data_IF_081103248284
#
_entry.id   IF_081103248284
#
_cell.length_a   1.000
_cell.length_b   1.000
_cell.length_c   1.000
_cell.angle_alpha   90.00
_cell.angle_beta   90.00
_cell.angle_gamma   90.00
#
_symmetry.space_group_name_H-M   'P 1'
#
loop_
_entity.id
_entity.type
_entity.pdbx_description
1 polymer ?
#
# COMPACT_ATOMS: atom_id res chain seq x y z
N UNK A 1 11.90 -12.36 -18.18
CA UNK A 1 10.63 -12.03 -17.06
C UNK A 1 10.69 -12.63 -15.95
N UNK A 2 11.28 -12.15 -14.72
CA UNK A 2 11.34 -12.59 -13.31
C UNK A 2 9.69 -13.43 -13.00
N UNK A 3 8.57 -13.35 -13.88
CA UNK A 3 7.52 -14.03 -13.14
C UNK A 3 7.24 -15.68 -12.92
N UNK A 4 7.07 -15.93 -11.50
CA UNK A 4 7.00 -17.07 -11.06
C UNK A 4 5.48 -17.53 -10.96
N UNK A 5 5.38 -18.45 -12.61
CA UNK A 5 4.12 -18.82 -13.27
C UNK A 5 3.56 -19.76 -11.92
N UNK A 6 4.25 -20.77 -11.55
CA UNK A 6 3.77 -21.39 -10.19
C UNK A 6 3.16 -20.92 -8.95
N UNK A 7 3.79 -19.63 -8.66
CA UNK A 7 3.32 -19.04 -7.28
C UNK A 7 3.12 -17.41 -7.75
N UNK A 8 2.62 -16.50 -8.47
CA UNK A 8 2.92 -15.45 -9.15
C UNK A 8 2.95 -14.75 -7.57
N UNK A 9 2.27 -15.20 -6.23
CA UNK A 9 2.43 -14.14 -4.97
C UNK A 9 3.51 -14.06 -4.60
N UNK A 10 4.50 -15.41 -4.56
CA UNK A 10 5.84 -15.74 -4.63
C UNK A 10 6.72 -14.78 -5.03
N UNK A 11 6.81 -14.40 -6.00
CA UNK A 11 8.10 -13.49 -6.97
C UNK A 11 8.61 -12.29 -6.08
N UNK A 12 8.30 -11.84 -5.39
CA UNK A 12 9.13 -11.01 -4.38
C UNK A 12 9.68 -11.15 -3.21
N UNK A 13 9.57 -12.49 -2.80
CA UNK A 13 10.19 -13.13 -1.78
C UNK A 13 11.63 -13.40 -1.65
N UNK A 14 12.37 -13.41 -2.51
CA UNK A 14 13.71 -14.10 -2.86
C UNK A 14 14.31 -12.67 -2.85
N UNK A 15 13.62 -12.02 -3.66
CA UNK A 15 14.19 -10.25 -3.86
C UNK A 15 14.40 -9.50 -2.99
N UNK A 16 12.58 -9.25 -2.23
CA UNK A 16 12.57 -8.51 -1.58
C UNK A 16 12.00 -8.51 -0.03
N UNK A 17 11.61 -9.83 0.12
CA UNK A 17 11.43 -10.29 1.52
C UNK A 17 9.70 -9.90 1.49
N UNK A 18 9.24 -9.82 0.48
CA UNK A 18 8.05 -9.42 0.85
C UNK A 18 6.94 -10.33 0.00
N UNK A 19 5.46 -10.14 0.06
CA UNK A 19 4.60 -11.19 -0.57
C UNK A 19 3.35 -10.54 -0.38
N UNK A 20 2.74 -10.68 -1.71
CA UNK A 20 1.53 -10.20 -2.32
C UNK A 20 0.51 -11.21 -1.26
N UNK A 21 -0.43 -10.41 -0.52
CA UNK A 21 -1.56 -11.11 0.06
C UNK A 21 -2.74 -10.15 0.00
N UNK A 22 -4.15 -10.80 0.46
CA UNK A 22 -5.18 -10.46 0.79
C UNK A 22 -5.73 -10.73 -0.33
N UNK A 23 -6.63 -10.03 -1.12
CA UNK A 23 -7.08 -10.58 -2.46
C UNK A 23 -6.10 -10.76 -3.43
N UNK A 24 -4.99 -10.84 -3.40
CA UNK A 24 -4.05 -11.74 -4.32
C UNK A 24 -4.27 -13.57 -3.43
N UNK A 25 -4.71 -13.74 -2.81
CA UNK A 25 -4.35 -14.97 -2.11
C UNK A 25 -6.51 -15.80 -2.64
N UNK A 26 -7.12 -14.42 -3.25
CA UNK A 26 -8.30 -14.71 -4.03
C UNK A 26 -8.02 -15.47 -5.77
N UNK A 27 -6.85 -14.45 -5.93
CA UNK A 27 -6.82 -14.49 -7.44
C UNK A 27 -5.53 -16.06 -7.45
N UNK A 28 -5.07 -16.13 -6.50
CA UNK A 28 -4.06 -17.40 -6.87
C UNK A 28 -4.60 -18.85 -6.84
N UNK A 29 -5.91 -18.69 -5.78
CA UNK A 29 -6.76 -19.53 -5.21
C UNK A 29 -6.16 -20.17 -4.03
N UNK A 30 -5.56 -19.60 -3.23
CA UNK A 30 -5.16 -20.53 -1.83
C UNK A 30 -6.32 -20.14 -1.04
N UNK A 31 -7.44 -19.60 -0.80
CA UNK A 31 -8.21 -19.35 -0.14
C UNK A 31 -9.26 -20.36 -0.61
N UNK A 32 -9.66 -21.21 -1.75
CA UNK A 32 -10.58 -22.35 -2.64
C UNK A 32 -10.20 -23.62 -1.07
N UNK A 33 -9.15 -23.55 -0.91
CA UNK A 33 -8.74 -25.15 -0.23
C UNK A 33 -8.89 -24.51 1.60
N UNK A 34 -9.80 -23.62 1.68
CA UNK A 34 -10.01 -23.42 3.28
C UNK A 34 -11.46 -23.65 3.61
N UNK A 35 -11.63 -24.99 4.89
CA UNK A 35 -12.83 -25.73 5.13
C UNK A 35 -13.71 -24.29 5.13
N UNK A 36 -13.23 -23.01 5.95
CA UNK A 36 -14.21 -21.94 5.93
C UNK A 36 -13.42 -21.12 5.35
N UNK A 37 -13.90 -19.81 4.72
CA UNK A 37 -13.41 -18.71 4.47
C UNK A 37 -13.34 -17.78 6.03
N UNK A 38 -12.27 -17.15 5.96
CA UNK A 38 -12.01 -16.12 6.81
C UNK A 38 -12.93 -14.52 6.68
N UNK A 39 -12.80 -13.83 8.21
CA UNK A 39 -13.58 -12.68 7.56
C UNK A 39 -12.58 -11.75 7.15
N UNK A 40 -13.13 -11.68 6.17
CA UNK A 40 -12.25 -11.25 4.95
C UNK A 40 -11.82 -9.44 5.32
N UNK A 41 -12.79 -8.68 6.12
CA UNK A 41 -12.71 -7.69 6.87
C UNK A 41 -11.30 -7.72 7.83
N UNK A 42 -10.77 -8.90 8.04
CA UNK A 42 -10.30 -8.68 9.34
C UNK A 42 -9.16 -9.57 8.54
N UNK A 43 -8.52 -10.21 7.50
CA UNK A 43 -7.81 -11.08 6.45
C UNK A 43 -6.44 -9.94 6.72
N UNK A 44 -5.66 -9.97 7.17
CA UNK A 44 -4.31 -9.54 7.04
C UNK A 44 -4.47 -8.12 7.59
N UNK A 45 -5.35 -7.93 8.25
CA UNK A 45 -5.22 -6.47 9.00
C UNK A 45 -4.95 -6.22 10.02
N UNK A 46 -4.03 -5.56 9.99
CA UNK A 46 -3.17 -4.76 11.36
C UNK A 46 -3.44 -4.15 12.23
N UNK A 47 -2.80 -4.41 13.23
CA UNK A 47 -3.59 -3.63 14.34
C UNK A 47 -3.86 -1.66 14.28
N UNK A 48 -2.97 -0.86 13.53
CA UNK A 48 -3.13 0.41 12.93
C UNK A 48 -4.08 0.21 11.37
N UNK A 49 -4.63 -0.48 11.31
CA UNK A 49 -5.01 -0.66 9.95
C UNK A 49 -6.79 0.10 9.88
N UNK A 50 -6.71 1.52 9.66
CA UNK A 50 -8.13 1.77 10.05
C UNK A 50 -8.86 1.25 8.25
N UNK A 51 -10.33 1.60 8.77
CA UNK A 51 -11.31 0.65 7.74
C UNK A 51 -11.41 1.10 6.27
N UNK A 52 -10.96 2.22 5.99
CA UNK A 52 -10.13 2.49 4.59
C UNK A 52 -8.67 1.87 4.13
N UNK A 53 -8.23 1.23 4.73
CA UNK A 53 -7.04 0.80 4.79
C UNK A 53 -6.97 -0.70 4.47
N UNK A 54 -6.42 -1.19 3.39
CA UNK A 54 -6.51 -2.84 2.97
C UNK A 54 -5.34 -3.58 2.76
N UNK A 55 -4.82 -4.19 3.31
CA UNK A 55 -3.03 -4.51 2.80
C UNK A 55 -3.02 -5.71 1.65
N UNK A 56 -1.99 -5.08 1.08
CA UNK A 56 -1.94 -6.27 -0.40
C UNK A 56 -0.36 -6.46 -0.61
N UNK A 57 0.04 -6.26 0.26
CA UNK A 57 1.78 -6.75 0.51
C UNK A 57 1.81 -6.69 1.61
N UNK A 58 2.58 -7.72 2.55
CA UNK A 58 3.41 -7.69 3.84
C UNK A 58 4.81 -8.16 3.35
N UNK A 59 5.54 -7.88 4.35
CA UNK A 59 6.77 -8.52 4.83
C UNK A 59 6.96 -10.03 5.29
N UNK A 60 7.91 -10.24 5.04
CA UNK A 60 8.10 -11.72 5.59
C UNK A 60 9.06 -11.86 6.49
N UNK A 61 10.05 -10.83 7.08
CA UNK A 61 10.96 -10.70 7.82
C UNK A 61 9.53 -11.02 9.70
N UNK A 62 10.57 -11.26 10.19
CA UNK A 62 9.48 -11.56 11.43
C UNK A 62 9.26 -10.88 12.11
N UNK A 63 10.65 -9.81 12.52
CA UNK A 63 10.76 -8.53 13.22
C UNK A 63 9.73 -7.94 13.23
N UNK A 64 9.57 -7.57 11.90
CA UNK A 64 8.52 -6.24 11.61
C UNK A 64 7.38 -6.93 11.42
N UNK A 65 6.39 -5.57 11.22
CA UNK A 65 4.82 -5.71 10.43
C UNK A 65 4.83 -4.67 9.44
N UNK A 66 5.92 -4.57 8.99
CA UNK A 66 5.79 -3.69 7.92
C UNK A 66 5.12 -4.50 6.58
N UNK A 67 4.11 -3.45 6.26
CA UNK A 67 2.86 -4.05 5.01
C UNK A 67 3.12 -2.90 4.48
N UNK A 68 2.15 -2.98 3.28
CA UNK A 68 1.55 -1.82 2.00
C UNK A 68 0.15 -2.44 1.48
N UNK A 69 -0.78 -1.20 1.59
CA UNK A 69 -2.60 -1.41 1.43
C UNK A 69 -3.09 -0.16 0.55
N UNK A 70 -3.77 -0.86 0.20
CA UNK A 70 -4.73 0.46 -1.32
C UNK A 70 -5.44 1.17 0.22
N UNK A 71 -5.19 2.66 0.49
CA UNK A 71 -6.45 3.67 0.71
C UNK A 71 -7.38 4.08 0.08
N UNK A 72 -8.56 4.07 0.46
CA UNK A 72 -9.95 4.41 0.33
C UNK A 72 -10.65 5.70 0.83
N UNK A 73 -10.63 6.65 0.33
CA UNK A 73 -11.77 7.23 1.21
C UNK A 73 -13.02 7.15 1.12
N UNK A 74 -13.20 6.71 0.19
CA UNK A 74 -14.77 5.91 0.17
C UNK A 74 -15.21 4.55 -0.35
N UNK A 75 -15.60 3.66 0.30
CA UNK A 75 -15.59 1.88 -0.30
C UNK A 75 -16.35 2.09 -1.51
N UNK A 76 -16.92 2.84 -2.20
CA UNK A 76 -17.38 2.90 -3.42
C UNK A 76 -16.18 3.57 -4.78
N UNK A 77 -15.60 4.01 -4.01
CA UNK A 77 -14.60 4.49 -4.87
C UNK A 77 -12.95 3.48 -5.33
N UNK A 78 -12.24 3.76 -6.35
CA UNK A 78 -11.00 3.03 -6.69
C UNK A 78 -10.39 3.55 -5.27
N UNK A 79 -9.32 3.08 -4.80
CA UNK A 79 -8.36 3.80 -4.33
C UNK A 79 -7.63 4.86 -4.53
N UNK A 80 -7.38 5.68 -3.44
CA UNK A 80 -6.60 7.29 -4.03
C UNK A 80 -4.89 7.04 -3.87
N UNK A 81 -4.74 5.92 -3.04
CA UNK A 81 -3.33 5.60 -3.18
C UNK A 81 -2.95 4.42 -2.41
N UNK A 82 -1.59 3.95 -2.25
CA UNK A 82 -1.03 3.02 -1.62
C UNK A 82 0.01 3.50 -0.59
N UNK A 83 -0.38 3.40 0.81
CA UNK A 83 0.77 3.17 1.77
C UNK A 83 1.06 2.40 2.35
N UNK A 84 2.12 2.68 3.23
CA UNK A 84 2.45 1.39 3.80
C UNK A 84 2.44 2.02 5.61
N UNK A 85 3.17 0.88 6.53
CA UNK A 85 3.35 1.05 7.22
C UNK A 85 3.80 -0.22 8.31
N UNK A 86 4.66 0.05 9.38
CA UNK A 86 5.47 -0.87 10.10
C UNK A 86 4.68 -1.00 11.49
N UNK A 87 3.16 -1.46 11.96
CA UNK A 87 2.82 -2.22 12.69
C UNK A 87 3.17 -2.06 14.39
N UNK A 88 4.70 -2.56 13.98
CA UNK A 88 5.24 -2.97 15.65
C UNK A 88 6.04 -1.53 15.82
N UNK A 89 6.31 -0.39 15.22
CA UNK A 89 6.60 0.80 15.17
C UNK A 89 5.60 1.99 15.74
N UNK A 90 4.84 2.23 15.08
CA UNK A 90 3.29 3.38 15.42
C UNK A 90 2.77 2.99 14.71
N UNK A 91 1.82 3.85 14.51
CA UNK A 91 0.49 3.89 13.54
C UNK A 91 0.72 5.16 12.53
N UNK A 92 1.51 5.76 11.74
CA UNK A 92 2.06 6.65 11.00
C UNK A 92 1.77 5.64 9.66
N UNK A 93 1.70 6.20 8.88
CA UNK A 93 1.53 5.37 7.29
C UNK A 93 2.41 6.66 6.51
N UNK A 94 3.03 6.05 5.35
CA UNK A 94 3.48 6.52 4.40
C UNK A 94 2.87 6.31 3.03
N UNK A 95 2.60 7.53 2.41
CA UNK A 95 1.71 7.14 0.79
C UNK A 95 3.20 6.41 0.27
N UNK A 96 2.97 5.81 -0.81
CA UNK A 96 4.49 5.27 -1.64
C UNK A 96 3.76 4.88 -2.70
N UNK A 97 2.64 5.95 -3.60
CA UNK A 97 2.70 6.01 -4.81
C UNK A 97 0.99 5.91 -5.12
N UNK A 98 0.79 6.08 -6.22
CA UNK A 98 -1.06 5.93 -6.57
C UNK A 98 -1.52 4.51 -7.45
N UNK A 99 -0.50 3.50 -7.41
CA UNK A 99 -0.91 2.15 -8.01
C UNK A 99 0.47 1.35 -7.58
N UNK A 100 -0.09 0.11 -7.71
CA UNK A 100 1.16 -0.89 -7.03
C UNK A 100 2.50 -1.28 -7.35
N UNK A 101 2.71 -0.93 -8.62
CA UNK A 101 3.78 -0.25 -9.36
C UNK A 101 4.61 0.73 -8.77
N UNK A 102 4.52 1.60 -8.66
CA UNK A 102 5.08 3.18 -7.95
C UNK A 102 5.66 2.20 -6.30
N UNK A 103 4.71 1.70 -5.87
CA UNK A 103 5.14 1.14 -4.12
C UNK A 103 5.82 -0.03 -4.14
N UNK A 104 6.15 -0.48 -5.08
CA UNK A 104 6.86 -1.63 -5.07
C UNK A 104 8.31 -1.07 -5.45
N UNK A 105 8.00 -0.29 -6.72
CA UNK A 105 9.36 -0.08 -7.38
C UNK A 105 10.01 1.20 -5.85
N UNK A 106 9.67 1.86 -5.69
CA UNK A 106 9.55 3.00 -4.28
C UNK A 106 10.43 2.17 -3.10
N UNK A 107 9.84 0.62 -2.97
CA UNK A 107 10.05 0.21 -1.87
C UNK A 107 11.94 -0.51 -2.67
N UNK A 108 11.74 -1.25 -3.54
CA UNK A 108 12.97 -1.78 -4.26
C UNK A 108 14.04 -0.74 -4.25
N UNK A 109 13.66 0.01 -4.53
CA UNK A 109 14.72 1.29 -4.96
C UNK A 109 15.42 1.62 -3.21
N UNK A 110 13.91 1.54 -1.84
CA UNK A 110 14.84 1.72 -0.57
C UNK A 110 15.69 0.84 -0.21
N UNK A 111 15.46 -0.31 -0.48
CA UNK A 111 16.56 -1.46 -0.61
C UNK A 111 17.21 -1.43 -0.85
N UNK A 112 17.54 -1.37 -2.39
CA UNK A 112 18.80 -0.98 -2.62
C UNK A 112 20.01 -0.22 -2.27
N UNK A 113 19.33 0.67 -1.40
CA UNK A 113 20.79 1.83 -0.51
C UNK A 113 21.08 0.65 0.67
N UNK A 114 20.41 -0.34 1.28
CA UNK A 114 20.63 -1.01 2.37
C UNK A 114 21.06 -2.31 1.90
N UNK A 115 20.99 -2.80 0.77
CA UNK A 115 21.68 -4.32 -0.19
C UNK A 115 21.96 -3.87 -1.43
N UNK A 116 22.85 -3.75 -1.75
CA UNK A 116 23.67 -3.84 -3.10
C UNK A 116 23.58 -4.92 -4.20
N UNK A 117 22.61 -5.49 -4.74
CA UNK A 117 22.18 -6.71 -5.19
C UNK A 117 21.74 -6.25 -6.97
N UNK A 118 22.68 -7.03 -7.54
CA UNK A 118 22.69 -7.45 -8.81
C UNK A 118 21.54 -7.29 -9.41
N UNK A 119 20.32 -8.29 -8.90
CA UNK A 119 19.31 -8.86 -9.33
C UNK A 119 18.17 -7.46 -9.01
N UNK A 120 18.32 -7.02 -7.99
CA UNK A 120 17.97 -5.84 -7.14
C UNK A 120 17.59 -4.63 -8.63
N UNK A 121 18.96 -4.54 -8.61
CA UNK A 121 18.75 -3.10 -10.24
C UNK A 121 18.48 -3.76 -11.43
N UNK A 122 18.08 -5.14 -11.62
CA UNK A 122 17.98 -5.59 -12.94
C UNK A 122 16.60 -5.66 -12.80
N UNK A 123 15.79 -6.01 -11.53
CA UNK A 123 14.08 -5.60 -11.20
C UNK A 123 13.21 -4.36 -11.57
N UNK A 124 14.78 -3.37 -10.71
CA UNK A 124 14.26 -1.80 -10.84
C UNK A 124 13.84 -1.68 -12.48
N UNK A 125 14.98 -1.93 -13.25
CA UNK A 125 14.90 -1.26 -14.59
C UNK A 125 13.61 -2.03 -15.07
N UNK A 126 13.42 -3.32 -14.96
CA UNK A 126 12.72 -3.76 -15.75
C UNK A 126 11.08 -3.66 -15.75
N UNK A 127 10.66 -3.09 -14.18
CA UNK A 127 10.20 -2.07 -13.44
C UNK A 127 9.60 -1.35 -14.23
N UNK A 128 10.76 0.17 -14.41
CA UNK A 128 10.51 0.95 -14.96
C UNK A 128 10.48 0.84 -16.54
N UNK A 129 10.85 0.13 -17.19
CA UNK A 129 10.08 -0.59 -18.77
C UNK A 129 8.99 -0.49 -18.96
N UNK A 130 8.53 -1.75 -17.84
CA UNK A 130 6.98 -2.18 -17.84
C UNK A 130 6.15 -1.00 -17.31
N UNK A 131 6.77 -0.43 -16.79
CA UNK A 131 5.68 0.93 -16.46
C UNK A 131 5.76 2.40 -17.07
N UNK A 132 6.44 2.28 -17.95
CA UNK A 132 6.78 3.19 -18.96
C UNK A 132 6.15 2.70 -19.66
N UNK A 133 6.03 1.72 -20.47
CA UNK A 133 5.38 0.41 -21.64
C UNK A 133 3.73 0.92 -21.28
N UNK A 134 3.27 0.60 -20.09
CA UNK A 134 1.55 0.58 -19.57
C UNK A 134 0.92 1.84 -19.00
N UNK A 135 2.28 2.82 -19.38
CA UNK A 135 2.23 4.24 -18.17
C UNK A 135 1.15 4.21 -17.66
N UNK A 136 2.08 3.76 -16.40
CA UNK A 136 2.21 3.45 -14.77
C UNK A 136 3.22 4.62 -14.33
N UNK A 137 2.36 5.44 -13.63
CA UNK A 137 3.65 6.58 -12.89
C UNK A 137 4.57 5.85 -11.83
N UNK A 138 5.19 6.18 -11.39
CA UNK A 138 6.53 5.21 -10.38
C UNK A 138 6.97 6.53 -9.89
N UNK A 139 6.50 7.68 -9.60
CA UNK A 139 6.82 8.68 -8.39
C UNK A 139 5.89 8.34 -7.18
N UNK A 140 6.32 8.70 -5.98
CA UNK A 140 5.57 8.13 -4.64
C UNK A 140 4.50 9.49 -4.62
N UNK A 141 4.50 10.41 -5.64
CA UNK A 141 3.18 11.67 -5.12
C UNK A 141 3.10 12.02 -6.50
N UNK A 142 1.97 12.02 -6.81
CA UNK A 142 1.41 12.06 -8.41
C UNK A 142 0.60 13.12 -8.11
N UNK A 143 0.16 13.94 -9.52
CA UNK A 143 -0.95 14.89 -9.71
C UNK A 143 -2.14 14.31 -8.59
N UNK A 144 -2.64 12.89 -8.67
CA UNK A 144 -3.84 12.77 -8.44
C UNK A 144 -4.05 12.85 -6.77
N UNK A 145 -2.64 12.09 -5.90
CA UNK A 145 -2.26 12.52 -4.79
C UNK A 145 -2.42 13.94 -4.50
N UNK A 146 -1.76 14.95 -5.22
CA UNK A 146 -1.72 16.24 -4.87
C UNK A 146 -3.01 16.72 -4.75
N UNK A 147 -3.84 16.32 -5.60
CA UNK A 147 -5.60 17.21 -6.02
C UNK A 147 -5.78 16.33 -4.71
N UNK A 148 -5.86 15.40 -3.95
CA UNK A 148 -6.78 14.65 -2.84
C UNK A 148 -5.88 15.45 -1.94
N UNK A 149 -5.25 15.84 -1.69
CA UNK A 149 -4.80 16.36 -0.80
C UNK A 149 -4.88 17.99 -0.43
N UNK A 150 -5.79 18.44 -1.46
CA UNK A 150 -6.40 19.65 -1.80
C UNK A 150 -7.94 19.34 -0.86
N UNK A 151 -8.35 18.57 -0.94
CA UNK A 151 -9.54 18.03 -0.29
C UNK A 151 -9.23 17.44 1.10
N UNK A 152 -8.23 17.56 1.60
CA UNK A 152 -8.54 16.87 3.08
C UNK A 152 -8.80 17.77 3.66
N UNK A 153 -9.73 17.60 4.97
CA UNK A 153 -10.17 18.51 5.55
C UNK A 153 -9.51 18.61 6.78
N UNK A 154 -8.70 16.94 7.29
CA UNK A 154 -7.86 17.23 8.65
C UNK A 154 -6.46 16.33 8.18
N UNK A 155 -5.41 16.66 9.51
CA UNK A 155 -4.73 15.27 9.02
C UNK A 155 -4.65 14.30 10.23
N UNK A 156 -4.82 13.36 9.95
CA UNK A 156 -5.44 12.27 11.60
C UNK A 156 -4.10 11.80 11.69
N UNK A 157 -4.26 10.87 13.12
CA UNK A 157 -2.87 10.77 14.19
C UNK A 157 -2.11 9.81 13.08
N UNK A 158 -2.75 9.02 11.89
CA UNK A 158 -1.96 7.99 11.18
C UNK A 158 -1.29 8.62 9.82
N UNK A 159 -1.69 10.38 9.79
CA UNK A 159 -0.85 10.95 8.88
C UNK A 159 -1.41 10.79 7.46
N UNK A 160 -2.27 10.08 7.37
CA UNK A 160 -3.59 9.75 5.52
C UNK A 160 -4.04 11.25 5.62
N UNK A 161 -5.30 11.61 6.58
CA UNK A 161 -5.72 12.80 6.69
C UNK A 161 -7.42 12.51 6.16
N UNK A 162 -8.72 13.29 6.28
CA UNK A 162 -9.62 12.66 6.23
C UNK A 162 -10.59 13.57 5.19
N UNK A 163 -11.19 13.12 4.05
CA UNK A 163 -11.96 13.76 3.30
C UNK A 163 -13.28 13.28 3.68
N UNK A 164 -13.78 14.27 3.67
CA UNK A 164 -15.87 14.20 3.63
C UNK A 164 -16.55 15.27 2.64
N UNK A 165 -16.97 15.36 2.02
CA UNK A 165 -18.23 16.29 1.80
C UNK A 165 -17.88 17.77 2.80
N UNK A 166 -18.29 18.62 1.97
CA UNK A 166 -18.79 19.79 3.12
C UNK A 166 -18.69 21.24 2.43
N UNK A 167 -20.18 21.67 2.15
CA UNK A 167 -21.08 22.54 1.67
C UNK A 167 -21.46 23.63 2.44
N UNK A 168 -21.25 25.01 2.44
CA UNK A 168 -21.81 26.16 2.90
C UNK A 168 -21.32 25.92 4.53
N UNK A 169 -19.97 25.58 4.82
CA UNK A 169 -19.53 25.22 6.08
C UNK A 169 -20.59 24.30 7.01
N UNK A 170 -21.09 23.10 6.07
CA UNK A 170 -21.61 21.89 6.61
C UNK A 170 -21.03 20.80 6.15
N UNK A 171 -20.60 19.85 7.26
CA UNK A 171 -19.59 18.42 6.74
C UNK A 171 -18.86 18.22 7.78
N UNK A 172 -17.45 19.44 8.04
CA UNK A 172 -16.77 19.03 8.71
C UNK A 172 -16.30 20.11 9.90
N UNK A 173 -15.99 20.06 11.06
CA UNK A 173 -15.49 20.92 12.27
C UNK A 173 -14.26 20.07 13.05
N UNK A 174 -12.95 21.46 12.76
CA UNK A 174 -12.30 20.91 13.78
C UNK A 174 -12.38 20.78 14.81
N UNK A 175 -11.59 20.13 15.61
CA UNK A 175 -11.50 19.50 16.97
C UNK A 175 -10.91 21.16 17.62
N UNK A 176 -10.97 20.84 18.95
CA UNK A 176 -10.92 22.24 19.89
C UNK A 176 -9.52 21.93 20.27
N UNK A 177 -8.61 21.32 20.26
CA UNK A 177 -7.34 21.11 20.48
C UNK A 177 -6.29 20.31 19.31
N UNK A 178 -4.79 20.80 19.42
CA UNK A 178 -3.78 20.65 18.49
C UNK A 178 -3.15 19.04 18.89
N UNK A 179 -3.01 18.57 17.31
CA UNK A 179 -1.96 17.59 17.54
C UNK A 179 -0.40 17.89 17.99
N UNK A 180 -0.37 17.54 19.15
CA UNK A 180 1.05 17.74 20.19
C UNK A 180 1.92 17.46 19.12
#
# INVERSE_FOLDING_TARGET
>A
SNINKKNPRDVLKNLLNIELVGPFEILDGALKTCKTLPNMNLHYRYYYDTPEFMTVIRTLDKQSQFHIGYYRDSPDELPSFLASNDSNTNNHFKICGDNIFAAIHSYARHSLKTSDKSDLKTFISDSETFAKKHKFALEETTSKITARKKKVNCTLLNSLGMVVPCENDIGYRPVPYTKG
#
